data_IF_242129244482
#
_entry.id   IF_242129244482
#
_cell.length_a   1.000
_cell.length_b   1.000
_cell.length_c   1.000
_cell.angle_alpha   90.00
_cell.angle_beta   90.00
_cell.angle_gamma   90.00
#
_symmetry.space_group_name_H-M   'P 1'
#
loop_
_entity.id
_entity.type
_entity.pdbx_description
1 polymer ?
#
# COMPACT_ATOMS: atom_id res chain seq x y z
N UNK A 1 17.08 16.61 26.70
CA UNK A 1 16.01 15.03 26.80
C UNK A 1 17.01 14.04 26.06
N UNK A 2 16.98 12.85 27.17
CA UNK A 2 17.94 11.61 27.12
C UNK A 2 17.35 11.39 25.96
N UNK A 3 17.96 10.47 24.77
CA UNK A 3 17.11 9.38 23.84
C UNK A 3 16.80 7.85 25.13
N UNK A 4 15.52 7.52 25.46
CA UNK A 4 15.30 6.24 26.06
C UNK A 4 15.00 5.06 24.82
N UNK A 5 16.28 4.41 25.20
CA UNK A 5 16.57 2.94 24.21
C UNK A 5 15.62 2.04 24.96
N UNK A 6 14.51 1.41 24.28
CA UNK A 6 13.82 0.27 24.71
C UNK A 6 14.35 -0.95 24.10
N UNK A 7 14.68 -1.64 25.36
CA UNK A 7 15.20 -2.93 25.28
C UNK A 7 14.28 -4.12 25.10
N UNK A 8 13.88 -4.43 23.79
CA UNK A 8 13.86 -5.52 23.41
C UNK A 8 13.94 -7.10 24.44
N UNK A 9 13.07 -7.35 25.13
CA UNK A 9 13.21 -9.04 25.81
C UNK A 9 12.97 -10.34 25.30
N UNK A 10 13.97 -10.59 24.52
CA UNK A 10 13.95 -11.56 23.64
C UNK A 10 13.94 -13.01 24.70
N UNK A 11 12.56 -13.83 24.99
CA UNK A 11 12.47 -14.92 26.06
C UNK A 11 13.04 -15.99 24.96
N UNK A 12 14.52 -16.27 25.59
CA UNK A 12 15.37 -17.53 24.64
C UNK A 12 14.98 -18.47 24.94
N UNK A 13 14.26 -19.68 24.59
CA UNK A 13 13.58 -20.51 25.30
C UNK A 13 15.21 -21.91 24.82
N UNK A 14 16.08 -22.31 25.74
CA UNK A 14 17.12 -23.05 25.57
C UNK A 14 16.73 -24.15 24.67
N UNK A 15 17.80 -24.18 23.79
CA UNK A 15 17.62 -25.40 22.76
C UNK A 15 18.24 -27.05 23.35
N UNK A 16 16.93 -27.98 23.68
CA UNK A 16 17.35 -29.54 24.41
C UNK A 16 18.92 -29.67 23.20
N UNK A 17 20.28 -30.04 23.62
CA UNK A 17 21.51 -30.31 23.08
C UNK A 17 21.37 -31.58 22.13
N UNK A 18 20.35 -32.07 21.59
CA UNK A 18 20.14 -33.36 20.69
C UNK A 18 21.69 -33.19 19.40
N UNK A 19 22.28 -34.43 19.40
CA UNK A 19 22.83 -34.69 18.82
C UNK A 19 22.36 -34.35 17.59
N UNK A 20 23.09 -33.44 16.58
CA UNK A 20 22.54 -32.89 15.27
C UNK A 20 23.49 -32.98 14.11
N UNK A 21 22.81 -34.12 13.27
CA UNK A 21 23.75 -33.73 11.95
C UNK A 21 24.19 -32.21 11.44
N UNK A 22 25.15 -32.28 10.78
CA UNK A 22 25.72 -31.11 10.36
C UNK A 22 24.53 -30.66 9.95
N UNK A 23 24.51 -28.78 9.73
CA UNK A 23 23.74 -28.22 9.56
C UNK A 23 23.68 -28.17 7.67
N UNK A 24 24.51 -28.60 7.16
CA UNK A 24 24.86 -29.23 5.79
C UNK A 24 24.14 -30.35 5.45
N UNK A 25 24.29 -31.38 6.41
CA UNK A 25 23.24 -32.85 5.91
C UNK A 25 22.43 -32.46 6.18
N UNK A 26 21.23 -31.54 7.16
CA UNK A 26 19.97 -31.44 7.83
C UNK A 26 19.05 -30.29 6.95
N UNK A 27 18.29 -31.09 6.46
CA UNK A 27 17.32 -30.28 5.02
C UNK A 27 16.32 -29.36 5.37
N UNK A 28 16.15 -29.19 6.76
CA UNK A 28 15.42 -28.61 7.54
C UNK A 28 15.98 -26.99 8.17
N UNK A 29 17.34 -27.16 8.21
CA UNK A 29 17.96 -26.04 8.22
C UNK A 29 18.94 -25.34 7.20
N UNK A 30 18.75 -25.84 6.08
CA UNK A 30 19.42 -25.55 5.21
C UNK A 30 18.16 -24.52 4.55
N UNK A 31 16.87 -24.96 4.66
CA UNK A 31 15.64 -24.58 4.06
C UNK A 31 15.42 -23.20 4.66
N UNK A 32 15.81 -23.16 6.35
CA UNK A 32 15.64 -22.28 7.27
C UNK A 32 16.33 -21.34 6.25
N UNK A 33 18.30 -21.55 6.03
CA UNK A 33 18.40 -20.46 5.41
C UNK A 33 17.82 -19.36 4.57
N UNK A 34 17.68 -20.39 3.42
CA UNK A 34 17.02 -20.47 2.18
C UNK A 34 15.44 -19.06 2.13
N UNK A 35 14.97 -19.13 3.24
CA UNK A 35 13.31 -18.51 4.07
C UNK A 35 14.44 -16.93 4.71
N UNK A 36 14.91 -16.72 5.02
CA UNK A 36 15.64 -15.67 5.80
C UNK A 36 16.49 -14.80 4.84
N UNK A 37 17.01 -15.67 3.77
CA UNK A 37 17.90 -15.06 2.61
C UNK A 37 16.75 -14.46 1.85
N UNK A 38 15.72 -15.01 1.24
CA UNK A 38 15.05 -14.70 0.29
C UNK A 38 13.79 -13.18 1.25
N UNK A 39 13.55 -13.48 2.64
CA UNK A 39 12.77 -11.94 3.30
C UNK A 39 14.05 -11.28 3.10
N UNK A 40 15.37 -11.55 3.78
CA UNK A 40 16.26 -10.27 3.71
C UNK A 40 16.06 -9.34 2.31
N UNK A 41 15.98 -10.13 0.85
CA UNK A 41 16.39 -9.64 -0.46
C UNK A 41 14.98 -8.86 -0.52
N UNK A 42 13.48 -9.50 -0.19
CA UNK A 42 12.13 -8.87 -0.30
C UNK A 42 11.98 -7.44 0.21
N UNK A 43 13.28 -7.30 1.42
CA UNK A 43 13.57 -6.27 2.22
C UNK A 43 14.08 -5.06 1.41
N UNK A 44 14.64 -5.56 1.04
CA UNK A 44 15.93 -4.51 -0.14
C UNK A 44 15.12 -4.08 -1.06
N UNK A 45 14.37 -4.66 -1.93
CA UNK A 45 13.17 -4.25 -3.07
C UNK A 45 12.19 -3.99 -2.58
N UNK A 46 12.19 -3.84 -1.53
CA UNK A 46 11.04 -3.01 -1.20
C UNK A 46 11.50 -1.50 -0.77
N UNK A 47 12.95 -1.24 -0.14
CA UNK A 47 13.48 -0.44 -0.11
C UNK A 47 13.82 0.36 -1.22
N UNK A 48 14.01 -0.57 -2.24
CA UNK A 48 14.45 0.62 -3.26
C UNK A 48 13.70 0.74 -4.74
N UNK A 49 12.14 0.40 -4.11
CA UNK A 49 10.84 0.95 -4.29
C UNK A 49 10.48 2.79 -4.49
N UNK A 50 11.07 3.30 -5.52
CA UNK A 50 10.43 4.46 -5.48
C UNK A 50 9.04 5.11 -5.27
N UNK A 51 8.23 5.08 -4.60
CA UNK A 51 7.16 5.82 -3.69
C UNK A 51 6.79 6.86 -4.88
N UNK A 52 5.54 6.91 -5.32
CA UNK A 52 4.61 8.12 -5.80
C UNK A 52 4.63 9.25 -4.47
N UNK A 53 5.24 9.94 -4.76
CA UNK A 53 5.41 11.28 -4.04
C UNK A 53 3.56 12.53 -3.49
N UNK A 54 3.32 12.73 -4.84
CA UNK A 54 2.37 12.99 -4.91
C UNK A 54 1.26 12.16 -5.78
N UNK A 55 0.19 11.30 -4.90
CA UNK A 55 -0.10 10.38 -5.65
C UNK A 55 -1.61 11.25 -6.72
N UNK A 56 -1.69 12.53 -6.19
CA UNK A 56 -3.36 13.56 -6.94
C UNK A 56 -2.66 13.99 -7.59
N UNK A 57 -2.60 14.14 -8.87
CA UNK A 57 -2.72 15.36 -9.88
C UNK A 57 -3.88 16.30 -10.25
N UNK A 58 -3.78 17.43 -9.91
CA UNK A 58 -5.04 18.49 -10.22
C UNK A 58 -4.98 19.39 -11.55
N UNK A 59 -5.53 19.08 -12.66
CA UNK A 59 -5.69 20.35 -13.86
C UNK A 59 -5.59 21.68 -12.82
N UNK A 60 -5.29 22.02 -13.09
CA UNK A 60 -5.13 23.79 -12.75
C UNK A 60 -6.53 24.67 -13.71
N UNK A 61 -7.54 24.19 -13.11
CA UNK A 61 -8.57 25.11 -13.94
C UNK A 61 -7.81 26.94 -14.34
N UNK A 62 -7.35 27.42 -15.70
CA UNK A 62 -7.30 28.64 -15.79
C UNK A 62 -7.96 29.33 -14.75
N UNK A 63 -6.99 30.49 -14.61
CA UNK A 63 -7.32 31.29 -13.30
C UNK A 63 -8.68 32.65 -14.61
N UNK A 64 -9.70 32.42 -14.20
CA UNK A 64 -10.69 33.05 -14.88
C UNK A 64 -10.60 34.01 -14.98
N UNK A 65 -10.24 34.48 -16.75
CA UNK A 65 -9.68 35.96 -17.25
C UNK A 65 -10.54 37.12 -16.21
N UNK A 66 -9.53 38.21 -16.37
CA UNK A 66 -9.75 38.78 -15.38
C UNK A 66 -10.77 39.93 -16.51
N UNK A 67 -11.83 40.11 -16.09
CA UNK A 67 -13.05 40.65 -16.69
C UNK A 67 -12.50 42.36 -16.84
N UNK A 68 -11.91 43.38 -17.99
CA UNK A 68 -12.07 44.15 -17.75
C UNK A 68 -12.64 45.01 -16.63
N UNK A 69 -11.48 45.78 -16.38
CA UNK A 69 -12.22 46.73 -15.47
C UNK A 69 -13.30 48.04 -16.03
N UNK A 70 -14.19 47.59 -15.92
CA UNK A 70 -15.47 48.64 -16.20
C UNK A 70 -15.98 49.26 -15.31
N UNK A 71 -16.10 50.41 -15.45
CA UNK A 71 -16.96 51.48 -14.58
C UNK A 71 -17.33 50.87 -13.13
N UNK A 72 -17.13 51.33 -11.82
CA UNK A 72 -17.79 50.93 -10.65
C UNK A 72 -19.37 51.45 -10.57
N UNK A 73 -19.94 50.42 -10.87
CA UNK A 73 -21.61 50.32 -10.84
C UNK A 73 -21.58 49.38 -9.16
N UNK A 74 -21.83 50.66 -8.59
CA UNK A 74 -22.20 50.64 -6.49
C UNK A 74 -23.64 50.14 -6.91
N UNK A 75 -24.18 49.38 -5.97
CA UNK A 75 -25.56 49.11 -5.07
C UNK A 75 -25.27 48.92 -3.70
N UNK A 76 -26.52 49.08 -3.13
CA UNK A 76 -26.59 48.97 -2.02
C UNK A 76 -26.99 47.19 -1.42
N UNK A 77 -26.38 46.64 -0.76
CA UNK A 77 -26.55 45.52 -0.63
C UNK A 77 -27.11 45.47 0.62
N UNK A 78 -28.53 45.22 0.90
CA UNK A 78 -29.67 44.54 1.64
C UNK A 78 -29.62 43.06 2.43
N UNK A 79 -28.90 42.26 1.26
CA UNK A 79 -29.57 40.79 2.17
C UNK A 79 -28.32 39.85 1.14
N UNK A 80 -27.36 39.11 2.05
CA UNK A 80 -26.27 38.23 1.16
C UNK A 80 -27.07 36.88 1.55
N UNK A 81 -27.45 36.05 0.51
CA UNK A 81 -27.95 34.83 0.48
C UNK A 81 -26.99 33.81 -0.09
N UNK A 82 -26.98 32.66 0.73
CA UNK A 82 -25.78 31.53 0.31
C UNK A 82 -26.79 30.24 -0.07
N UNK A 83 -26.11 29.62 -0.77
CA UNK A 83 -27.03 27.97 -1.03
C UNK A 83 -26.48 27.25 0.01
N UNK A 84 -27.33 25.97 0.60
CA UNK A 84 -26.92 25.35 1.59
C UNK A 84 -25.27 24.73 1.55
N UNK A 85 -24.52 24.36 2.24
CA UNK A 85 -23.20 23.90 2.32
C UNK A 85 -22.46 22.85 3.70
N UNK A 86 -22.66 21.63 3.28
CA UNK A 86 -22.36 20.59 4.15
C UNK A 86 -20.84 21.15 4.67
N UNK A 87 -19.94 21.37 4.36
CA UNK A 87 -18.70 22.06 4.76
C UNK A 87 -18.47 23.28 6.03
N UNK A 88 -18.91 24.82 5.21
CA UNK A 88 -19.15 25.96 5.97
C UNK A 88 -20.50 26.30 6.29
N UNK A 89 -20.63 26.23 8.05
CA UNK A 89 -21.57 26.43 8.10
C UNK A 89 -22.18 27.67 8.51
N UNK A 90 -23.90 28.04 8.79
CA UNK A 90 -24.05 28.82 8.58
C UNK A 90 -23.24 30.45 8.58
N UNK A 91 -23.07 30.49 10.03
CA UNK A 91 -22.65 30.98 11.13
C UNK A 91 -21.39 31.83 10.46
N UNK A 92 -20.31 30.96 9.96
CA UNK A 92 -19.11 31.28 9.51
C UNK A 92 -19.34 32.04 8.19
N UNK A 93 -20.41 31.32 7.62
CA UNK A 93 -21.07 32.81 6.31
C UNK A 93 -21.40 33.36 6.38
N UNK A 94 -22.10 33.82 7.37
CA UNK A 94 -22.78 35.39 7.76
C UNK A 94 -21.63 36.61 8.31
N UNK A 95 -20.64 35.53 8.81
CA UNK A 95 -19.52 36.52 9.48
C UNK A 95 -18.35 37.04 8.32
N UNK A 96 -18.39 35.94 7.43
CA UNK A 96 -17.32 36.46 6.29
C UNK A 96 -18.67 37.50 5.50
N UNK A 97 -19.84 37.41 5.30
CA UNK A 97 -20.53 38.39 4.36
C UNK A 97 -20.98 39.63 5.46
N UNK A 98 -20.87 39.84 6.55
CA UNK A 98 -21.58 41.05 7.65
C UNK A 98 -21.12 42.23 6.85
N UNK A 99 -19.11 42.13 6.75
CA UNK A 99 -18.79 43.58 6.36
C UNK A 99 -19.10 44.24 5.23
N UNK A 100 -20.21 43.38 4.49
CA UNK A 100 -20.75 43.47 2.50
C UNK A 100 -22.54 43.83 2.76
N UNK A 101 -22.84 43.36 4.01
CA UNK A 101 -24.53 43.47 4.04
C UNK A 101 -24.45 45.11 4.50
N UNK A 102 -25.69 46.07 4.26
CA UNK A 102 -26.12 47.26 4.57
C UNK A 102 -25.25 48.50 4.03
N UNK A 103 -24.35 48.18 3.04
CA UNK A 103 -24.03 49.45 2.71
C UNK A 103 -23.64 49.30 0.92
N UNK A 104 -23.55 50.15 0.19
CA UNK A 104 -22.81 49.98 -1.30
C UNK A 104 -21.82 49.40 -1.20
N UNK A 105 -21.85 47.99 -2.57
CA UNK A 105 -20.75 47.73 -2.76
C UNK A 105 -20.70 47.34 -4.15
N UNK A 106 -19.15 47.04 -4.68
CA UNK A 106 -19.11 46.63 -6.23
C UNK A 106 -18.67 45.22 -6.09
N UNK A 107 -19.22 45.25 -7.56
CA UNK A 107 -18.85 43.71 -7.99
C UNK A 107 -17.41 43.14 -7.64
N UNK A 108 -16.25 44.18 -7.87
CA UNK A 108 -15.36 43.56 -6.99
C UNK A 108 -15.15 43.35 -5.75
N UNK A 109 -15.53 43.69 -4.83
CA UNK A 109 -15.97 43.57 -3.80
C UNK A 109 -16.19 42.60 -3.12
N UNK A 110 -17.65 41.98 -3.99
CA UNK A 110 -18.37 40.77 -3.75
C UNK A 110 -17.90 39.47 -4.14
N UNK A 111 -16.55 39.72 -5.17
CA UNK A 111 -15.77 38.76 -5.97
C UNK A 111 -14.70 38.53 -4.60
N UNK A 112 -14.47 39.68 -3.77
CA UNK A 112 -13.34 39.46 -2.98
C UNK A 112 -14.19 38.72 -1.89
N UNK A 113 -15.27 38.80 -1.29
CA UNK A 113 -16.29 38.10 -0.56
C UNK A 113 -16.02 36.45 -0.99
N UNK A 114 -16.58 36.09 -2.46
CA UNK A 114 -16.26 35.07 -3.47
C UNK A 114 -15.12 34.93 -2.79
N UNK A 115 -13.63 34.97 -3.24
CA UNK A 115 -12.34 34.42 -2.80
C UNK A 115 -11.87 34.49 -1.30
N UNK A 116 -12.57 35.17 -0.18
CA UNK A 116 -12.71 35.04 0.94
C UNK A 116 -13.29 33.47 1.45
N UNK A 117 -14.38 33.37 0.69
CA UNK A 117 -15.31 31.57 1.15
C UNK A 117 -14.47 30.65 0.42
N UNK A 118 -13.27 30.95 -0.43
CA UNK A 118 -12.70 30.10 -1.38
C UNK A 118 -11.90 29.69 -0.63
N UNK A 119 -10.85 30.83 0.31
CA UNK A 119 -10.27 30.77 1.43
C UNK A 119 -10.52 29.91 2.63
N UNK A 120 -12.05 30.26 3.25
CA UNK A 120 -12.54 28.88 4.44
C UNK A 120 -12.30 27.97 3.91
N UNK A 121 -12.70 27.27 2.72
CA UNK A 121 -12.58 26.21 2.17
C UNK A 121 -11.46 25.15 1.99
N UNK A 122 -10.35 26.10 1.90
CA UNK A 122 -8.98 25.63 1.41
C UNK A 122 -8.54 25.60 2.97
N UNK A 123 -8.84 26.37 4.29
CA UNK A 123 -8.44 26.21 5.20
C UNK A 123 -8.91 24.80 6.00
N UNK A 124 -10.30 24.53 5.50
CA UNK A 124 -10.59 23.43 5.64
C UNK A 124 -10.13 22.13 4.95
N UNK A 125 -8.86 21.93 4.05
CA UNK A 125 -8.32 21.56 3.21
C UNK A 125 -9.32 21.04 2.16
N UNK A 126 -10.88 22.01 1.40
CA UNK A 126 -11.42 21.38 0.58
C UNK A 126 -10.80 22.34 -0.35
N UNK A 127 -10.74 21.95 -1.65
CA UNK A 127 -9.87 22.23 -2.75
C UNK A 127 -10.82 22.07 -3.73
N UNK A 128 -11.95 21.57 -3.96
CA UNK A 128 -13.14 21.22 -4.81
C UNK A 128 -14.30 22.14 -4.87
N UNK A 129 -14.69 22.64 -3.62
CA UNK A 129 -15.68 23.55 -3.43
C UNK A 129 -15.51 25.28 -4.01
N UNK A 130 -16.09 26.13 -4.65
CA UNK A 130 -15.72 27.54 -5.24
C UNK A 130 -17.10 28.45 -4.43
N UNK A 131 -17.22 28.93 -4.47
CA UNK A 131 -17.70 30.37 -4.37
C UNK A 131 -18.53 31.21 -5.55
N UNK A 132 -20.01 31.22 -5.98
CA UNK A 132 -19.79 31.37 -7.55
C UNK A 132 -21.07 32.54 -7.27
N UNK A 133 -20.93 33.47 -7.95
CA UNK A 133 -21.77 34.54 -7.73
C UNK A 133 -22.32 34.35 -9.59
N UNK A 134 -23.49 34.06 -9.54
CA UNK A 134 -24.71 33.98 -10.95
C UNK A 134 -24.55 34.96 -11.19
N UNK A 135 -24.62 35.26 -12.71
CA UNK A 135 -25.84 36.99 -13.20
C UNK A 135 -26.90 36.96 -12.54
N UNK A 136 -27.35 37.98 -12.32
CA UNK A 136 -28.67 37.59 -11.54
C UNK A 136 -28.97 39.87 -11.06
N UNK A 137 -30.17 39.61 -11.25
CA UNK A 137 -30.55 41.22 -11.56
C UNK A 137 -30.75 41.40 -9.68
N UNK A 138 -29.83 42.57 -9.39
CA UNK A 138 -29.28 43.24 -7.82
C UNK A 138 -30.18 44.45 -7.70
N UNK A 139 -31.35 44.58 -8.91
CA UNK A 139 -32.12 45.72 -7.97
C UNK A 139 -32.72 45.64 -6.70
N UNK A 140 -32.90 44.53 -5.86
CA UNK A 140 -33.79 44.73 -4.54
C UNK A 140 -32.76 44.82 -3.24
N UNK A 141 -31.31 44.81 -3.95
CA UNK A 141 -30.48 44.35 -2.46
C UNK A 141 -30.47 43.31 -2.33
N UNK A 142 -30.63 42.24 -2.63
CA UNK A 142 -30.67 41.00 -2.58
C UNK A 142 -29.32 40.05 -3.76
N UNK A 143 -28.09 39.94 -2.80
CA UNK A 143 -27.38 38.91 -3.52
C UNK A 143 -26.86 37.54 -3.25
N UNK A 144 -27.27 36.64 -4.59
CA UNK A 144 -27.59 35.32 -4.47
C UNK A 144 -25.53 34.60 -4.31
N UNK A 145 -25.29 34.20 -3.59
CA UNK A 145 -23.90 33.51 -3.99
C UNK A 145 -23.93 31.62 -3.90
N UNK A 146 -23.56 31.58 -4.58
CA UNK A 146 -24.06 29.60 -4.74
C UNK A 146 -22.56 29.52 -4.30
N UNK A 147 -22.92 28.41 -3.12
CA UNK A 147 -21.57 27.49 -2.75
C UNK A 147 -21.52 26.49 -3.69
N UNK A 148 -20.67 26.20 -4.55
CA UNK A 148 -20.01 24.41 -5.03
C UNK A 148 -19.75 23.90 -4.67
N UNK A 149 -19.82 22.82 -3.75
CA UNK A 149 -19.44 21.86 -2.73
C UNK A 149 -19.00 20.40 -3.95
N UNK A 150 -17.71 20.25 -4.72
CA UNK A 150 -17.42 19.14 -5.51
C UNK A 150 -17.78 17.92 -4.95
N UNK A 151 -18.64 17.08 -6.16
CA UNK A 151 -19.15 15.94 -5.14
C UNK A 151 -18.28 15.20 -6.71
N UNK A 152 -18.17 13.61 -6.24
CA UNK A 152 -17.72 12.45 -7.12
C UNK A 152 -18.81 12.15 -8.13
N UNK A 153 -18.11 12.64 -9.49
CA UNK A 153 -18.75 12.27 -10.92
C UNK A 153 -18.37 10.97 -10.78
N UNK A 154 -17.94 10.52 -12.30
CA UNK A 154 -17.69 9.10 -12.78
C UNK A 154 -16.32 8.84 -11.96
N UNK A 155 -15.89 7.71 -11.88
CA UNK A 155 -14.78 7.16 -11.68
C UNK A 155 -14.75 6.19 -12.67
N UNK A 156 -13.49 6.57 -13.46
CA UNK A 156 -12.55 5.88 -14.39
C UNK A 156 -11.07 5.25 -13.61
N UNK A 157 -11.08 3.75 -13.80
CA UNK A 157 -9.74 2.78 -13.39
C UNK A 157 -9.15 2.18 -14.65
N UNK A 158 -7.81 2.89 -15.03
CA UNK A 158 -7.13 2.82 -16.15
C UNK A 158 -5.23 2.13 -16.25
N UNK A 159 -5.43 1.21 -16.63
CA UNK A 159 -3.67 0.81 -16.72
C UNK A 159 -3.82 -0.87 -15.89
N UNK A 160 -5.14 -0.76 -15.56
CA UNK A 160 -4.90 -2.04 -14.73
C UNK A 160 -5.39 -3.59 -15.28
N UNK A 161 -4.58 -3.95 -15.94
CA UNK A 161 -4.39 -5.00 -16.99
C UNK A 161 -4.49 -6.59 -16.32
N UNK A 162 -4.11 -6.46 -14.70
CA UNK A 162 -4.21 -7.76 -14.16
C UNK A 162 -4.88 -7.45 -12.98
N UNK A 163 -5.59 -6.24 -12.79
CA UNK A 163 -5.71 -5.85 -10.93
C UNK A 163 -7.49 -5.42 -11.46
N UNK A 164 -8.29 -6.37 -11.13
CA UNK A 164 -9.74 -5.87 -11.26
C UNK A 164 -10.22 -4.17 -10.58
N UNK A 165 -10.49 -4.06 -11.25
CA UNK A 165 -11.11 -2.40 -10.74
C UNK A 165 -11.85 -2.15 -9.66
N UNK A 166 -12.60 -3.13 -9.42
CA UNK A 166 -13.79 -2.82 -8.26
C UNK A 166 -12.74 -2.87 -6.65
N UNK A 167 -11.53 -4.33 -6.86
CA UNK A 167 -10.46 -4.32 -5.70
C UNK A 167 -10.00 -2.79 -5.36
N UNK A 168 -9.50 -2.02 -6.51
CA UNK A 168 -8.90 -0.71 -6.22
C UNK A 168 -9.95 0.43 -5.67
N UNK A 169 -11.10 0.51 -6.22
CA UNK A 169 -12.38 1.57 -6.22
C UNK A 169 -12.74 1.38 -4.72
N UNK A 170 -12.80 0.27 -3.84
CA UNK A 170 -13.06 -0.48 -2.58
C UNK A 170 -12.06 0.31 -1.77
N UNK A 171 -10.91 0.21 -2.49
CA UNK A 171 -9.61 0.83 -1.49
C UNK A 171 -9.66 1.76 -1.33
N UNK A 172 -9.95 2.68 -2.50
CA UNK A 172 -9.64 4.52 -2.42
C UNK A 172 -11.04 4.84 -1.48
N UNK A 173 -11.82 4.13 -1.61
CA UNK A 173 -13.13 4.83 -0.70
C UNK A 173 -14.22 6.11 -1.07
N UNK A 174 -14.01 6.22 -2.21
CA UNK A 174 -14.95 7.15 -3.07
C UNK A 174 -16.17 6.46 -3.35
N UNK A 175 -17.14 7.11 -3.22
CA UNK A 175 -18.23 6.89 -4.02
C UNK A 175 -19.01 7.76 -4.68
N UNK A 176 -19.34 7.86 -6.33
CA UNK A 176 -20.00 8.59 -6.68
C UNK A 176 -21.08 9.01 -6.00
N UNK A 177 -21.36 10.85 -6.11
CA UNK A 177 -22.36 11.28 -5.40
C UNK A 177 -22.10 12.23 -4.68
N UNK A 178 -20.57 11.18 -3.54
CA UNK A 178 -20.70 11.88 -2.38
C UNK A 178 -19.42 13.41 -2.24
N UNK A 179 -19.26 14.13 -1.39
CA UNK A 179 -18.01 15.31 -1.18
C UNK A 179 -17.02 14.69 -1.93
N UNK A 180 -16.20 15.11 -2.87
CA UNK A 180 -15.04 14.98 -2.83
C UNK A 180 -14.13 15.28 -1.68
N UNK A 181 -13.68 14.36 -0.80
CA UNK A 181 -12.47 14.84 0.17
C UNK A 181 -11.18 14.16 -0.48
N UNK A 182 -10.26 14.87 -0.85
CA UNK A 182 -9.17 15.23 -1.32
C UNK A 182 -8.18 14.46 -0.11
N UNK A 183 -8.08 14.80 1.24
CA UNK A 183 -7.00 14.49 2.00
C UNK A 183 -7.44 12.94 2.26
N UNK A 184 -8.67 13.13 2.71
CA UNK A 184 -9.22 11.34 2.40
C UNK A 184 -8.38 10.47 1.22
N UNK A 185 -8.91 10.78 0.24
CA UNK A 185 -8.54 10.06 -1.26
C UNK A 185 -6.65 10.18 -1.31
N UNK A 186 -6.43 11.24 -0.66
CA UNK A 186 -4.78 11.01 -1.03
C UNK A 186 -4.05 10.14 -0.04
N UNK A 187 -4.94 10.03 1.43
CA UNK A 187 -4.33 8.88 2.28
C UNK A 187 -4.86 7.45 2.16
N UNK A 188 -5.65 7.69 1.31
CA UNK A 188 -6.02 6.27 0.89
C UNK A 188 -5.02 5.52 -0.54
N UNK A 189 -4.93 6.97 -1.46
CA UNK A 189 -4.19 6.22 -2.13
C UNK A 189 -2.56 6.08 -1.54
N UNK A 190 -2.08 6.63 -0.82
CA UNK A 190 -0.69 6.53 -0.57
C UNK A 190 -0.41 5.28 0.57
N UNK A 191 -1.98 4.75 1.41
CA UNK A 191 -1.73 3.47 1.91
C UNK A 191 -1.74 2.38 1.03
N UNK A 192 -2.78 2.71 -0.24
CA UNK A 192 -2.67 1.52 -1.02
C UNK A 192 -1.15 1.18 -1.85
N UNK A 193 -0.50 2.29 -2.11
CA UNK A 193 0.75 2.61 -2.85
C UNK A 193 1.98 1.96 -1.91
N UNK A 194 2.05 2.06 -1.03
CA UNK A 194 2.50 1.77 0.22
C UNK A 194 2.61 -0.31 0.98
N UNK A 195 1.04 -0.62 0.47
CA UNK A 195 0.78 -1.79 1.18
C UNK A 195 0.75 -2.56 -0.65
N UNK A 196 0.78 -2.50 -1.25
CA UNK A 196 0.24 -3.01 -2.56
C UNK A 196 1.95 -2.70 -3.61
N UNK A 197 1.84 -3.55 -4.48
CA UNK A 197 3.09 -3.71 -5.40
C UNK A 197 2.65 -2.90 -6.53
N UNK A 198 1.03 -2.40 -7.10
CA UNK A 198 0.61 -1.61 -8.08
C UNK A 198 0.88 -0.56 -7.47
N UNK A 199 1.10 0.56 -8.16
CA UNK A 199 1.07 1.98 -7.84
C UNK A 199 -0.16 2.53 -8.57
N UNK A 200 -0.56 3.97 -7.68
CA UNK A 200 -1.58 4.38 -8.23
C UNK A 200 -1.76 5.90 -8.11
N UNK A 201 -2.21 6.49 -9.15
CA UNK A 201 -2.13 7.68 -9.09
C UNK A 201 -3.68 8.27 -9.80
N UNK A 202 -4.33 9.31 -9.06
CA UNK A 202 -5.69 10.11 -9.48
C UNK A 202 -5.21 11.04 -10.23
N UNK A 203 -5.58 11.30 -10.91
CA UNK A 203 -5.98 12.69 -11.95
C UNK A 203 -7.54 13.35 -11.35
N UNK A 204 -7.92 14.50 -11.00
CA UNK A 204 -9.21 14.89 -11.33
C UNK A 204 -9.28 15.53 -12.41
N UNK A 205 -10.49 15.76 -12.77
CA UNK A 205 -11.30 16.92 -13.88
C UNK A 205 -12.41 17.38 -13.25
N UNK A 206 -12.92 17.93 -14.32
CA UNK A 206 -13.95 18.76 -14.31
C UNK A 206 -15.11 17.67 -14.85
N UNK A 207 -16.44 17.35 -14.06
CA UNK A 207 -17.22 16.21 -14.38
C UNK A 207 -18.19 16.58 -15.43
N UNK A 208 -19.13 15.55 -15.49
CA UNK A 208 -20.39 16.17 -17.32
C UNK A 208 -21.16 17.02 -16.31
N UNK A 209 -21.57 16.82 -15.06
CA UNK A 209 -22.30 17.71 -14.63
C UNK A 209 -22.02 18.53 -13.50
N UNK A 210 -22.48 19.80 -13.40
CA UNK A 210 -22.00 20.71 -12.35
C UNK A 210 -21.93 20.78 -10.95
N UNK A 211 -21.17 20.77 -10.39
CA UNK A 211 -20.29 20.65 -9.08
C UNK A 211 -20.15 19.25 -8.74
N UNK A 212 -19.52 18.92 -10.17
CA UNK A 212 -19.10 17.36 -10.18
C UNK A 212 -17.84 17.23 -10.40
N UNK A 213 -17.00 16.25 -10.33
CA UNK A 213 -15.42 16.22 -10.74
C UNK A 213 -15.48 14.83 -10.93
N UNK A 214 -15.08 14.65 -12.26
CA UNK A 214 -14.98 13.22 -13.02
C UNK A 214 -13.27 12.77 -12.26
N UNK A 215 -13.15 11.84 -11.77
CA UNK A 215 -11.83 10.85 -11.54
C UNK A 215 -10.80 9.56 -12.29
N UNK A 216 -9.82 9.89 -12.68
CA UNK A 216 -9.49 9.24 -13.27
C UNK A 216 -8.01 8.62 -12.32
N UNK A 217 -8.54 7.16 -12.33
CA UNK A 217 -7.33 6.47 -11.55
C UNK A 217 -6.42 5.59 -12.40
N UNK A 218 -5.09 6.12 -12.43
CA UNK A 218 -4.45 5.39 -13.41
C UNK A 218 -3.38 4.16 -12.31
N UNK A 219 -3.21 3.39 -12.90
CA UNK A 219 -2.67 1.98 -12.13
C UNK A 219 -0.83 1.84 -13.12
N UNK A 220 -0.25 1.40 -12.15
CA UNK A 220 1.17 1.24 -12.97
C UNK A 220 0.89 0.00 -12.24
N UNK A 221 0.95 -1.32 -12.90
CA UNK A 221 1.19 -2.52 -12.37
C UNK A 221 2.43 -3.44 -13.06
N UNK A 222 3.62 -3.79 -12.00
CA UNK A 222 4.59 -4.62 -12.25
C UNK A 222 4.22 -5.79 -12.94
N UNK A 223 5.40 -6.33 -13.75
CA UNK A 223 4.99 -7.47 -14.42
C UNK A 223 4.02 -8.08 -13.46
N UNK A 224 3.09 -9.13 -14.63
CA UNK A 224 1.96 -9.96 -13.59
C UNK A 224 2.61 -11.30 -13.51
N UNK A 225 3.73 -11.92 -14.36
CA UNK A 225 4.22 -12.72 -14.61
C UNK A 225 5.73 -12.72 -14.21
N UNK A 226 6.88 -13.13 -13.24
CA UNK A 226 8.23 -13.20 -13.23
C UNK A 226 8.90 -14.69 -13.51
N UNK A 227 9.68 -14.94 -14.05
CA UNK A 227 10.35 -16.00 -13.98
C UNK A 227 12.05 -15.59 -14.01
N UNK A 228 12.49 -16.09 -12.50
CA UNK A 228 13.68 -15.94 -12.23
C UNK A 228 14.55 -17.02 -12.14
N UNK A 229 15.85 -17.12 -12.87
CA UNK A 229 16.52 -18.06 -13.32
C UNK A 229 17.96 -17.77 -12.12
N UNK A 230 18.49 -18.80 -10.94
CA UNK A 230 19.64 -18.60 -10.25
C UNK A 230 20.39 -19.23 -10.32
N UNK A 231 22.26 -19.08 -10.26
CA UNK A 231 23.08 -20.13 -9.86
C UNK A 231 23.87 -19.25 -8.79
N UNK A 232 24.20 -19.83 -8.13
CA UNK A 232 24.84 -19.33 -7.43
C UNK A 232 26.42 -20.83 -6.45
N UNK A 233 26.79 -20.19 -5.53
CA UNK A 233 28.16 -21.16 -4.95
C UNK A 233 27.49 -21.32 -3.50
N UNK A 234 26.40 -21.03 -2.68
CA UNK A 234 26.29 -20.68 -1.69
C UNK A 234 25.76 -22.10 -1.04
N UNK A 235 25.62 -23.70 -1.62
CA UNK A 235 25.58 -24.95 -1.34
C UNK A 235 26.36 -25.76 -0.31
N UNK A 236 26.62 -27.16 -0.40
CA UNK A 236 28.02 -27.01 0.48
C UNK A 236 28.86 -28.57 -0.20
N UNK A 237 29.77 -28.31 0.50
CA UNK A 237 31.03 -29.28 0.09
C UNK A 237 30.07 -30.35 -0.13
N UNK A 238 29.61 -31.45 0.94
CA UNK A 238 29.41 -32.65 0.87
C UNK A 238 28.01 -32.89 -0.17
N UNK A 239 26.80 -31.67 0.00
CA UNK A 239 25.58 -32.20 -1.28
C UNK A 239 25.85 -30.57 -2.18
N UNK A 240 26.69 -30.51 -2.47
CA UNK A 240 27.43 -29.78 -4.15
C UNK A 240 27.22 -28.11 -3.65
N UNK A 241 28.40 -27.89 -3.60
CA UNK A 241 28.37 -26.09 -3.57
C UNK A 241 27.60 -25.00 -4.56
N UNK A 242 27.76 -26.06 -5.82
CA UNK A 242 26.93 -24.90 -6.97
C UNK A 242 25.30 -25.34 -6.60
N UNK A 243 24.31 -24.12 -6.87
CA UNK A 243 23.18 -24.65 -6.61
C UNK A 243 22.17 -23.57 -8.14
N UNK A 244 21.41 -24.03 -8.86
CA UNK A 244 21.07 -23.98 -9.66
C UNK A 244 19.49 -23.96 -9.32
N UNK A 245 18.60 -22.72 -9.63
CA UNK A 245 17.14 -22.06 -8.78
C UNK A 245 16.64 -21.87 -10.58
N UNK A 246 14.95 -22.18 -10.36
CA UNK A 246 14.26 -21.64 -10.97
C UNK A 246 13.06 -21.39 -10.09
N UNK A 247 12.43 -20.04 -9.94
CA UNK A 247 11.76 -19.32 -9.07
C UNK A 247 10.39 -18.57 -10.39
N UNK A 248 8.91 -18.70 -10.33
CA UNK A 248 7.98 -18.39 -10.69
C UNK A 248 7.09 -17.41 -9.99
N UNK A 249 6.45 -16.16 -10.34
CA UNK A 249 5.97 -15.19 -9.60
C UNK A 249 4.86 -15.05 -10.41
N UNK A 250 3.62 -15.04 -10.16
CA UNK A 250 2.41 -14.68 -10.72
C UNK A 250 1.75 -13.73 -9.59
N UNK A 251 1.88 -12.48 -9.37
CA UNK A 251 1.45 -11.08 -8.73
C UNK A 251 -0.09 -10.69 -8.62
N UNK A 252 -0.85 -11.77 -10.08
CA UNK A 252 -2.63 -11.10 -9.55
C UNK A 252 -2.83 -12.17 -10.45
N UNK A 253 -2.79 -13.64 -9.78
CA UNK A 253 -3.31 -14.65 -10.13
C UNK A 253 -4.75 -14.51 -10.36
N UNK A 254 -5.44 -13.82 -8.98
CA UNK A 254 -6.99 -13.98 -9.24
C UNK A 254 -7.58 -12.57 -9.60
N UNK A 255 -7.03 -11.61 -9.73
CA UNK A 255 -7.29 -9.87 -9.63
C UNK A 255 -6.93 -9.31 -9.04
N UNK A 256 -6.62 -9.98 -7.50
CA UNK A 256 -6.67 -9.04 -6.04
C UNK A 256 -5.18 -8.68 -5.68
N UNK A 257 -4.24 -8.42 -6.60
CA UNK A 257 -2.78 -8.44 -6.24
C UNK A 257 -2.62 -9.76 -5.00
N UNK A 258 -3.31 -10.84 -5.28
CA UNK A 258 -2.60 -11.87 -4.90
C UNK A 258 -1.58 -12.31 -5.33
N UNK A 259 -0.77 -12.87 -4.81
CA UNK A 259 1.05 -13.47 -5.10
C UNK A 259 0.78 -15.07 -5.15
N UNK A 260 1.15 -15.83 -6.39
CA UNK A 260 1.69 -17.03 -6.31
C UNK A 260 2.67 -17.29 -6.77
N UNK A 261 3.62 -17.75 -6.20
CA UNK A 261 4.84 -18.51 -5.92
C UNK A 261 5.43 -19.83 -6.05
N UNK A 262 6.04 -20.44 -7.08
CA UNK A 262 6.60 -21.67 -7.23
C UNK A 262 7.87 -21.71 -7.92
N UNK A 263 8.92 -22.69 -6.72
CA UNK A 263 10.40 -22.47 -6.55
C UNK A 263 10.69 -23.56 -6.58
N UNK A 264 11.87 -24.46 -7.60
CA UNK A 264 12.67 -25.44 -7.37
C UNK A 264 14.00 -24.81 -7.23
N UNK A 265 15.22 -25.52 -6.61
CA UNK A 265 16.51 -25.51 -6.27
C UNK A 265 17.15 -27.03 -6.45
N UNK A 266 17.65 -27.01 -7.26
CA UNK A 266 18.47 -28.21 -7.43
C UNK A 266 20.24 -28.35 -7.27
N UNK A 267 20.94 -28.95 -6.53
CA UNK A 267 22.15 -29.41 -6.79
C UNK A 267 22.56 -30.79 -6.67
N UNK A 268 24.13 -31.14 -6.66
CA UNK A 268 24.53 -32.45 -6.91
C UNK A 268 24.04 -33.43 -6.21
N UNK A 269 23.78 -32.71 -5.05
CA UNK A 269 22.71 -34.02 -4.02
C UNK A 269 22.02 -33.08 -2.58
N UNK A 270 21.27 -32.36 -3.70
CA UNK A 270 20.30 -31.11 -2.98
C UNK A 270 19.10 -31.09 -4.06
N UNK A 271 17.59 -31.25 -3.89
CA UNK A 271 16.36 -30.89 -4.58
C UNK A 271 15.58 -30.43 -3.86
N UNK A 272 15.03 -29.33 -3.75
CA UNK A 272 13.83 -28.49 -2.69
C UNK A 272 12.92 -27.23 -3.49
N UNK A 273 11.59 -27.90 -3.36
CA UNK A 273 10.24 -27.52 -3.93
C UNK A 273 9.54 -26.56 -2.84
N UNK A 274 9.87 -25.56 -3.76
CA UNK A 274 8.78 -24.41 -2.77
C UNK A 274 7.16 -23.79 -3.41
N UNK A 275 6.25 -23.98 -2.82
CA UNK A 275 5.03 -23.31 -3.17
C UNK A 275 4.13 -21.92 -2.08
N UNK A 276 4.25 -20.55 -2.39
CA UNK A 276 3.55 -20.26 -1.95
C UNK A 276 2.29 -18.91 -2.15
N UNK A 277 1.73 -18.83 -1.47
CA UNK A 277 0.23 -18.06 -1.99
C UNK A 277 -0.38 -16.99 -0.86
N UNK A 278 0.12 -15.66 -1.10
CA UNK A 278 -0.24 -14.83 -0.54
C UNK A 278 -1.35 -13.47 -1.03
N UNK A 279 -2.20 -13.33 -0.14
CA UNK A 279 -3.56 -12.50 -0.89
C UNK A 279 -3.98 -11.30 0.14
N UNK A 280 -4.26 -10.39 -0.01
CA UNK A 280 -4.75 -9.11 0.79
C UNK A 280 -6.08 -9.44 1.25
N UNK A 281 -6.03 -9.19 2.92
CA UNK A 281 -7.24 -9.20 3.69
C UNK A 281 -8.36 -8.51 3.79
N UNK A 282 -7.69 -6.81 4.10
CA UNK A 282 -8.31 -5.79 4.48
C UNK A 282 -7.69 -4.72 3.50
N UNK A 283 -8.63 -3.16 3.43
CA UNK A 283 -8.72 -1.65 3.11
C UNK A 283 -6.86 -1.46 3.67
N UNK A 284 -6.18 -1.55 4.88
CA UNK A 284 -5.70 -1.47 5.38
C UNK A 284 -4.11 -1.88 5.46
N UNK A 285 -4.10 -3.23 4.15
CA UNK A 285 -2.94 -3.98 3.72
C UNK A 285 -2.60 -4.74 4.30
N UNK A 286 -3.19 -5.31 4.88
CA UNK A 286 -3.11 -6.56 5.35
C UNK A 286 -2.97 -7.79 4.67
N UNK A 287 -1.89 -8.72 4.64
CA UNK A 287 -2.19 -9.80 3.81
C UNK A 287 -1.72 -11.31 5.01
N UNK A 288 -2.21 -12.05 4.40
CA UNK A 288 -2.09 -13.29 4.61
C UNK A 288 -1.49 -14.67 3.67
N UNK A 289 -0.53 -15.40 4.14
CA UNK A 289 0.48 -15.75 3.72
C UNK A 289 0.24 -16.87 3.78
N UNK A 290 0.53 -18.43 2.82
CA UNK A 290 0.59 -20.00 3.17
C UNK A 290 1.35 -20.27 2.03
N UNK A 291 2.51 -20.92 2.45
CA UNK A 291 3.83 -21.84 1.65
C UNK A 291 4.01 -23.39 2.17
N UNK A 292 4.61 -24.07 1.68
CA UNK A 292 4.58 -24.78 2.19
C UNK A 292 6.42 -25.86 0.81
N UNK A 293 7.13 -26.42 1.49
CA UNK A 293 7.97 -26.74 1.00
C UNK A 293 8.43 -27.95 1.07
N UNK A 294 8.80 -28.93 0.33
CA UNK A 294 9.69 -30.12 0.21
C UNK A 294 10.98 -29.92 -0.37
N UNK A 295 12.04 -30.50 0.67
CA UNK A 295 13.33 -30.81 0.37
C UNK A 295 13.92 -32.17 0.89
N UNK A 296 14.98 -32.22 -0.22
CA UNK A 296 15.58 -33.55 0.08
C UNK A 296 17.27 -33.39 0.04
N UNK A 297 18.20 -33.89 0.57
CA UNK A 297 19.94 -33.34 0.56
C UNK A 297 19.99 -35.09 0.49
N UNK A 298 21.36 -35.29 0.33
CA UNK A 298 22.14 -36.71 0.30
C UNK A 298 23.82 -36.17 0.19
N UNK A 299 24.18 -36.79 1.13
CA UNK A 299 25.68 -36.72 1.03
C UNK A 299 26.81 -37.30 -0.08
N UNK A 300 26.65 -36.39 -1.13
CA UNK A 300 27.53 -37.44 -2.59
C UNK A 300 29.23 -37.05 -2.68
N UNK A 301 29.81 -36.18 -1.70
CA UNK A 301 30.77 -35.31 -1.77
C UNK A 301 31.37 -35.79 -0.44
N UNK A 302 32.91 -35.71 -0.38
CA UNK A 302 33.78 -35.35 0.36
C UNK A 302 33.57 -37.05 1.77
N UNK A 303 34.55 -36.91 2.49
CA UNK A 303 34.74 -38.08 3.38
C UNK A 303 33.89 -38.59 4.52
N UNK A 304 32.24 -37.55 4.31
CA UNK A 304 31.47 -38.25 4.73
C UNK A 304 30.27 -39.23 3.94
N UNK A 305 30.58 -39.23 2.69
CA UNK A 305 29.88 -39.85 0.68
C UNK A 305 29.78 -41.51 1.39
N UNK A 306 31.02 -42.35 2.42
CA UNK A 306 30.85 -43.57 2.45
C UNK A 306 29.68 -43.75 3.90
N UNK A 307 29.45 -42.95 4.57
CA UNK A 307 27.75 -43.44 5.03
C UNK A 307 26.40 -43.17 4.82
N UNK A 308 26.54 -42.87 3.01
CA UNK A 308 25.05 -42.81 2.55
C UNK A 308 24.32 -42.02 3.67
N UNK A 309 24.53 -40.60 3.65
CA UNK A 309 24.13 -39.81 5.10
C UNK A 309 22.85 -38.95 3.75
N UNK A 310 21.59 -39.05 3.86
CA UNK A 310 20.31 -38.07 3.93
C UNK A 310 19.28 -37.94 4.41
N UNK A 311 18.13 -36.88 4.00
CA UNK A 311 17.77 -36.25 4.40
C UNK A 311 16.67 -36.19 3.92
N UNK A 312 14.96 -36.13 4.67
CA UNK A 312 14.28 -35.27 3.95
C UNK A 312 13.63 -34.09 4.71
N UNK A 313 12.90 -32.81 4.53
CA UNK A 313 12.45 -32.05 5.14
C UNK A 313 10.89 -31.65 4.23
N UNK A 314 9.55 -31.42 5.26
CA UNK A 314 8.77 -30.91 4.28
C UNK A 314 8.12 -29.63 5.82
N UNK A 315 7.86 -29.06 5.04
CA UNK A 315 6.89 -27.47 6.15
C UNK A 315 5.54 -26.88 5.94
N UNK A 316 5.24 -26.27 6.20
CA UNK A 316 4.18 -25.46 6.03
C UNK A 316 3.85 -24.39 6.84
N UNK A 317 3.56 -23.05 6.67
CA UNK A 317 4.07 -21.85 6.89
C UNK A 317 2.24 -20.78 6.74
N UNK A 318 1.65 -20.24 7.85
CA UNK A 318 0.96 -19.92 7.72
C UNK A 318 1.28 -18.01 8.26
N UNK A 319 1.19 -16.62 7.72
CA UNK A 319 1.67 -15.94 8.30
C UNK A 319 0.62 -14.87 7.77
N UNK A 320 0.19 -13.70 9.05
CA UNK A 320 -0.65 -12.61 8.74
C UNK A 320 0.64 -11.10 8.77
N UNK A 321 0.27 -10.52 8.30
CA UNK A 321 1.51 -9.44 8.33
C UNK A 321 0.36 -8.31 8.32
N UNK A 322 0.21 -7.32 9.43
CA UNK A 322 -0.45 -6.37 9.31
C UNK A 322 -0.13 -4.98 9.58
N UNK A 323 -0.28 -3.95 8.65
CA UNK A 323 0.08 -2.79 8.81
C UNK A 323 -0.44 -1.85 10.09
N UNK A 324 -0.10 -1.51 11.01
CA UNK A 324 -0.89 -0.69 11.98
C UNK A 324 -0.48 0.84 11.65
N UNK A 325 0.40 0.47 11.41
CA UNK A 325 1.05 2.51 10.87
C UNK A 325 1.39 2.59 9.89
N UNK A 326 0.83 3.68 9.22
CA UNK A 326 1.97 3.91 7.63
C UNK A 326 1.60 5.57 8.18
N UNK A 327 3.08 6.13 8.33
CA UNK A 327 3.88 7.59 8.29
C UNK A 327 3.96 8.08 6.48
N UNK A 328 4.33 9.18 6.77
CA UNK A 328 5.18 9.59 5.83
C UNK A 328 6.33 8.98 5.19
N UNK A 329 7.26 8.94 6.31
CA UNK A 329 8.42 8.22 6.17
C UNK A 329 8.60 6.88 6.99
N UNK A 330 7.89 6.47 7.47
CA UNK A 330 7.88 5.47 8.55
C UNK A 330 6.88 4.20 8.56
N UNK A 331 6.80 3.42 8.67
CA UNK A 331 5.91 2.14 8.29
C UNK A 331 6.19 1.14 9.67
N UNK A 332 5.05 0.95 10.73
CA UNK A 332 5.04 -0.38 11.79
C UNK A 332 3.99 -1.55 11.27
N UNK A 333 4.19 -2.71 10.78
CA UNK A 333 3.82 -4.03 10.90
C UNK A 333 3.59 -4.78 11.89
N UNK A 334 2.55 -5.13 12.11
CA UNK A 334 2.26 -6.55 12.98
C UNK A 334 2.60 -7.53 12.42
N UNK A 335 3.71 -8.50 12.58
CA UNK A 335 3.48 -10.04 12.20
C UNK A 335 3.42 -11.48 13.02
N UNK A 336 2.12 -11.62 12.89
CA UNK A 336 2.04 -13.50 13.42
C UNK A 336 2.44 -14.36 12.22
N UNK A 337 3.37 -15.99 12.65
CA UNK A 337 2.90 -16.47 11.93
C UNK A 337 3.10 -17.83 12.72
N UNK A 338 3.01 -18.93 12.04
CA UNK A 338 3.16 -20.34 12.63
C UNK A 338 3.56 -21.04 11.60
N UNK A 339 4.89 -22.03 11.42
CA UNK A 339 5.54 -22.94 10.76
C UNK A 339 5.23 -24.60 11.43
N UNK A 340 4.85 -25.47 10.62
CA UNK A 340 4.90 -26.84 10.99
C UNK A 340 6.14 -27.42 9.92
N UNK A 341 7.15 -27.84 10.38
CA UNK A 341 8.11 -28.76 10.21
C UNK A 341 8.41 -30.31 10.29
N UNK A 342 8.37 -30.97 9.71
CA UNK A 342 8.86 -32.41 9.76
C UNK A 342 10.04 -32.48 9.05
N UNK A 343 10.96 -33.16 9.64
CA UNK A 343 12.59 -33.67 9.41
C UNK A 343 12.81 -35.14 9.66
N UNK A 344 13.21 -35.98 8.46
CA UNK A 344 13.92 -37.30 9.01
C UNK A 344 15.36 -37.08 8.27
N UNK A 345 15.93 -37.87 9.02
CA UNK A 345 17.72 -38.02 8.41
C UNK A 345 17.59 -39.91 8.68
N UNK A 346 18.79 -40.18 7.45
CA UNK A 346 18.84 -41.56 7.47
C UNK A 346 20.51 -42.02 7.36
N UNK A 347 20.68 -42.84 7.76
CA UNK A 347 22.49 -43.29 7.21
C UNK A 347 22.13 -44.89 6.31
N UNK A 348 23.05 -44.76 5.62
CA UNK A 348 22.97 -46.20 5.30
C UNK A 348 21.51 -46.86 5.22
N UNK A 349 20.22 -46.31 4.70
CA UNK A 349 19.21 -46.71 5.28
C UNK A 349 18.39 -46.88 6.34
N UNK A 350 19.24 -46.77 7.13
CA UNK A 350 18.39 -46.70 8.98
C UNK A 350 18.30 -45.44 9.53
N UNK A 351 17.13 -45.35 9.76
CA UNK A 351 16.74 -44.01 10.35
C UNK A 351 17.43 -43.83 11.53
N UNK A 352 17.76 -42.28 11.51
CA UNK A 352 18.54 -41.56 12.60
C UNK A 352 18.14 -41.01 13.03
N UNK A 353 17.23 -39.69 12.66
CA UNK A 353 16.12 -38.84 13.55
C UNK A 353 15.51 -38.42 12.75
N UNK A 354 14.20 -38.51 13.60
CA UNK A 354 12.66 -37.55 13.27
C UNK A 354 12.63 -36.42 13.92
N UNK A 355 12.19 -35.33 13.69
CA UNK A 355 12.30 -34.65 14.01
C UNK A 355 10.58 -33.28 13.65
N UNK A 356 9.84 -32.97 14.71
CA UNK A 356 8.51 -32.39 14.09
C UNK A 356 8.53 -31.34 15.06
N UNK A 357 8.67 -30.12 14.59
CA UNK A 357 8.33 -28.82 15.11
C UNK A 357 7.16 -28.18 14.80
N UNK A 358 6.74 -27.46 15.92
CA UNK A 358 5.67 -26.37 15.68
C UNK A 358 6.03 -25.38 16.20
N UNK A 359 6.55 -24.28 15.31
CA UNK A 359 7.08 -23.20 15.71
C UNK A 359 6.07 -21.96 15.87
N UNK A 360 5.76 -20.87 16.46
CA UNK A 360 4.48 -19.57 16.79
C UNK A 360 5.57 -18.55 16.50
N UNK A 361 5.33 -17.43 16.32
CA UNK A 361 5.87 -16.27 16.40
C UNK A 361 5.01 -15.12 15.93
N UNK A 362 5.00 -13.84 17.18
CA UNK A 362 4.39 -12.74 17.09
C UNK A 362 5.62 -11.36 16.71
N UNK A 363 5.73 -10.99 15.98
CA UNK A 363 6.65 -9.46 15.71
C UNK A 363 6.14 -8.32 15.25
N UNK A 364 7.14 -7.66 15.46
CA UNK A 364 6.71 -5.91 15.22
C UNK A 364 7.99 -5.46 14.13
N UNK A 365 7.39 -5.21 13.07
CA UNK A 365 8.79 -4.43 12.33
C UNK A 365 8.24 -3.37 11.77
N UNK A 366 9.59 -2.62 12.15
CA UNK A 366 9.69 -1.02 12.12
C UNK A 366 10.30 -0.46 11.02
N UNK A 367 10.08 0.34 10.27
CA UNK A 367 11.09 0.86 9.05
C UNK A 367 10.41 2.29 9.22
N UNK A 368 11.93 2.85 8.99
CA UNK A 368 11.71 4.63 8.93
C UNK A 368 12.84 4.83 8.01
N UNK A 369 12.35 5.65 7.11
CA UNK A 369 13.70 6.48 6.25
C UNK A 369 13.86 8.06 6.78
N UNK A 370 15.34 8.23 7.06
CA UNK A 370 16.06 9.09 7.81
C UNK A 370 15.74 10.69 6.97
#
# INVERSE_FOLDING_TARGET
MKPMLILAAALSAAPALAQTLPSAANPGALQQRRIDEEERRRQLEQLERREITDPVRREAAPPPAAPPAGEAVRFTVREIRFTESAILPAEALAELAGPYTGREVSLAELRELAARIDAAYRERRVVTARAVIPPQDVSDGVVDIRLVEGRVGEIAVEGNASTDAEFITRRIGLVPGELVDLPVLEQDLRRFNRTQDAQLRADLAAGQRFGTSDLRILVEEPPRHSLRLSLDNGGSEGSGEWRTGLQYTNRSLLGFRDELSLGVVGAKGQESYSAGYSFPVNRSGGRLSLAAYKDHVEIVEGPLRDLDISGRSTGTIVALRQPVHLGERSRTDLVLGSKRRETRNWISSVPLQETQTVDGHLGVEHQAAD
#
